data_IF_308566016262
#
_entry.id   IF_308566016262
#
_cell.length_a   1.000
_cell.length_b   1.000
_cell.length_c   1.000
_cell.angle_alpha   90.00
_cell.angle_beta   90.00
_cell.angle_gamma   90.00
#
_symmetry.space_group_name_H-M   'P 1'
#
loop_
_entity.id
_entity.type
_entity.pdbx_description
1 polymer ?
#
# COMPACT_ATOMS: atom_id res chain seq x y z
N UNK A 1 14.19 17.89 2.31
CA UNK A 1 13.79 18.48 0.94
C UNK A 1 12.13 18.21 1.00
N UNK A 2 10.84 19.29 0.95
CA UNK A 2 9.45 18.88 0.59
C UNK A 2 9.85 19.39 -0.74
N UNK A 3 8.43 19.13 -0.66
CA UNK A 3 8.07 19.57 -2.27
C UNK A 3 8.66 19.92 -3.39
N UNK A 4 9.72 19.25 -3.82
CA UNK A 4 10.22 19.15 -5.04
C UNK A 4 11.13 17.92 -5.83
N UNK A 5 10.84 18.50 -6.95
CA UNK A 5 10.89 16.77 -7.97
C UNK A 5 12.51 16.69 -7.93
N UNK A 6 12.39 15.37 -6.95
CA UNK A 6 13.62 14.65 -6.96
C UNK A 6 14.44 14.04 -8.07
N UNK A 7 13.65 14.17 -9.01
CA UNK A 7 14.64 14.00 -10.73
C UNK A 7 15.65 14.87 -10.95
N UNK A 8 15.62 16.27 -10.75
CA UNK A 8 16.60 17.54 -10.68
C UNK A 8 17.81 16.90 -9.80
N UNK A 9 17.89 15.63 -8.69
CA UNK A 9 18.97 16.18 -7.77
C UNK A 9 19.63 14.64 -8.57
N UNK A 10 19.13 13.89 -9.54
CA UNK A 10 20.03 12.89 -10.01
C UNK A 10 20.93 13.67 -10.85
N UNK A 11 22.07 12.73 -11.07
CA UNK A 11 23.42 13.30 -12.28
C UNK A 11 22.66 12.93 -13.73
N UNK A 12 22.87 14.08 -14.57
CA UNK A 12 21.97 13.59 -15.94
C UNK A 12 22.54 12.73 -16.49
N UNK A 13 23.94 12.10 -16.25
CA UNK A 13 24.51 10.88 -16.82
C UNK A 13 24.03 9.75 -16.25
N UNK A 14 23.15 9.61 -15.00
CA UNK A 14 22.71 8.51 -14.63
C UNK A 14 21.30 8.15 -14.73
N UNK A 15 20.81 9.40 -15.02
CA UNK A 15 19.48 9.05 -15.85
C UNK A 15 18.98 8.07 -16.88
N UNK A 16 19.64 7.97 -17.55
CA UNK A 16 19.22 6.86 -18.15
C UNK A 16 18.86 5.63 -17.70
N UNK A 17 20.06 5.02 -16.42
CA UNK A 17 20.14 4.12 -15.77
C UNK A 17 18.83 4.09 -14.53
N UNK A 18 18.34 5.17 -14.37
CA UNK A 18 17.66 5.81 -13.20
C UNK A 18 16.30 4.94 -13.63
N UNK A 19 16.17 5.61 -15.21
CA UNK A 19 14.79 4.67 -15.87
C UNK A 19 14.46 3.57 -15.68
N UNK A 20 15.33 2.85 -16.46
CA UNK A 20 15.01 1.03 -16.15
C UNK A 20 15.17 0.78 -14.69
N UNK A 21 15.80 1.79 -13.54
CA UNK A 21 15.70 1.38 -12.14
C UNK A 21 14.17 1.57 -11.70
N UNK A 22 13.39 2.59 -12.40
CA UNK A 22 12.16 2.86 -11.86
C UNK A 22 11.71 2.22 -12.62
N UNK A 23 11.25 1.66 -13.88
CA UNK A 23 10.44 0.35 -14.50
C UNK A 23 10.74 -0.90 -13.52
N UNK A 24 12.10 -1.10 -13.07
CA UNK A 24 12.13 -2.57 -12.19
C UNK A 24 11.18 -2.00 -10.64
N UNK A 25 11.35 -0.94 -10.18
CA UNK A 25 10.95 -0.90 -8.74
C UNK A 25 9.71 -0.76 -9.27
N UNK A 26 8.54 -0.38 -10.44
CA UNK A 26 7.33 -0.65 -10.64
C UNK A 26 7.02 -1.23 -10.94
N UNK A 27 7.76 -2.64 -11.33
CA UNK A 27 6.95 -4.00 -11.82
C UNK A 27 7.48 -4.81 -10.68
N UNK A 28 8.29 -4.82 -9.69
CA UNK A 28 8.65 -5.44 -8.84
C UNK A 28 8.21 -5.33 -7.13
N UNK A 29 7.64 -3.93 -6.92
CA UNK A 29 7.10 -3.60 -5.95
C UNK A 29 7.97 -3.05 -5.03
N UNK A 30 9.73 -3.61 -4.93
CA UNK A 30 10.33 -3.68 -3.78
C UNK A 30 11.85 -3.91 -4.30
N UNK A 31 13.13 -3.43 -4.24
CA UNK A 31 14.21 -3.61 -4.89
C UNK A 31 15.13 -3.29 -3.25
N UNK A 32 15.94 -4.88 -3.25
CA UNK A 32 16.57 -4.63 -1.85
C UNK A 32 17.86 -3.66 -2.09
N UNK A 33 18.87 -3.54 -2.92
CA UNK A 33 19.59 -2.57 -3.14
C UNK A 33 19.83 -2.18 -4.96
N UNK A 34 20.10 -1.16 -5.30
CA UNK A 34 20.66 -0.80 -6.52
C UNK A 34 21.83 -0.45 -6.69
N UNK A 35 22.67 -0.26 -7.82
CA UNK A 35 23.69 0.30 -7.88
C UNK A 35 24.23 2.11 -7.20
N UNK A 36 25.15 1.68 -7.17
CA UNK A 36 25.25 3.68 -6.77
C UNK A 36 25.29 4.66 -7.68
N UNK A 37 24.56 5.51 -7.67
CA UNK A 37 23.86 6.63 -8.18
C UNK A 37 23.74 8.20 -7.28
N UNK A 38 24.71 8.94 -8.39
CA UNK A 38 24.75 10.11 -8.16
C UNK A 38 23.68 11.10 -7.26
N UNK A 39 23.66 11.76 -6.04
CA UNK A 39 22.79 12.26 -5.90
C UNK A 39 23.73 14.02 -5.39
N UNK A 40 23.14 15.27 -6.08
CA UNK A 40 23.62 16.37 -5.91
C UNK A 40 22.77 16.87 -4.26
N UNK A 41 24.06 17.02 -3.57
CA UNK A 41 23.95 17.91 -2.24
C UNK A 41 23.61 19.54 -2.68
N UNK A 42 23.17 20.46 -1.27
CA UNK A 42 23.01 21.24 -1.34
C UNK A 42 23.72 22.41 -1.61
N UNK A 43 25.49 21.95 -1.62
CA UNK A 43 26.41 22.80 -1.98
C UNK A 43 26.57 22.77 -3.24
N UNK A 44 25.95 21.77 -4.22
CA UNK A 44 25.83 21.25 -5.58
C UNK A 44 27.43 20.58 -5.93
N UNK A 45 27.70 19.51 -4.74
CA UNK A 45 28.44 18.78 -5.16
C UNK A 45 27.77 16.92 -5.01
N UNK A 46 28.48 16.00 -5.55
CA UNK A 46 27.02 15.02 -5.65
C UNK A 46 28.21 13.94 -4.79
N UNK A 47 26.95 13.43 -4.17
CA UNK A 47 27.54 12.10 -3.24
C UNK A 47 26.91 10.76 -4.03
N UNK A 48 27.79 9.60 -3.84
CA UNK A 48 27.51 8.36 -4.30
C UNK A 48 26.47 7.69 -3.31
N UNK A 49 25.75 7.02 -3.40
CA UNK A 49 24.60 6.22 -2.50
C UNK A 49 23.95 4.93 -3.52
N UNK A 50 23.96 4.39 -2.51
CA UNK A 50 23.13 3.11 -3.25
C UNK A 50 21.70 3.11 -2.09
N UNK A 51 20.23 3.01 -2.92
CA UNK A 51 19.27 2.62 -2.55
C UNK A 51 18.66 1.49 -2.42
N UNK A 52 17.92 1.16 -1.43
CA UNK A 52 17.19 0.18 -1.18
C UNK A 52 15.50 0.80 -1.13
N UNK A 53 14.72 0.43 -2.27
CA UNK A 53 13.54 0.94 -3.15
C UNK A 53 12.31 0.09 -2.15
N UNK A 54 11.41 0.75 -1.67
CA UNK A 54 9.90 -0.20 -1.64
C UNK A 54 8.68 1.04 -1.91
N UNK A 55 7.71 0.27 -2.92
CA UNK A 55 6.45 1.14 -3.03
C UNK A 55 5.43 1.16 -2.67
N UNK A 56 4.57 2.21 -2.35
CA UNK A 56 3.29 2.05 -2.02
C UNK A 56 2.32 1.98 -2.39
N UNK A 57 1.53 1.05 -2.56
CA UNK A 57 0.04 1.11 -4.01
C UNK A 57 -1.31 1.15 -3.28
N UNK A 58 -1.72 2.06 -3.92
CA UNK A 58 -3.47 1.86 -3.46
C UNK A 58 -3.97 0.95 -3.10
N UNK A 59 -5.10 0.15 -2.52
CA UNK A 59 -4.89 -1.09 -2.79
C UNK A 59 -6.69 -1.04 -3.85
N UNK A 60 -7.10 -0.10 -3.51
CA UNK A 60 -8.40 0.13 -4.28
C UNK A 60 -8.51 0.89 -5.31
N UNK A 61 -7.37 1.72 -5.83
CA UNK A 61 -7.36 3.07 -7.38
C UNK A 61 -5.90 1.58 -7.84
N UNK A 62 -5.24 0.83 -7.90
CA UNK A 62 -3.87 0.41 -8.12
C UNK A 62 -3.29 0.95 -8.01
N UNK A 63 -2.84 2.45 -7.94
CA UNK A 63 -2.08 3.42 -8.42
C UNK A 63 -0.77 3.06 -7.27
N UNK A 64 0.23 3.81 -7.90
CA UNK A 64 1.82 3.68 -6.70
C UNK A 64 1.09 5.47 -6.01
N UNK A 65 0.80 5.43 -4.90
CA UNK A 65 0.73 6.30 -3.80
C UNK A 65 2.48 7.12 -3.44
N UNK A 66 2.83 6.17 -3.24
CA UNK A 66 4.03 6.73 -2.94
C UNK A 66 5.41 6.01 -3.20
N UNK A 67 6.85 6.02 -3.11
CA UNK A 67 7.85 5.83 -3.21
C UNK A 67 8.92 6.17 -2.58
N UNK A 68 9.65 5.58 -1.15
CA UNK A 68 10.33 5.07 -0.08
C UNK A 68 11.71 4.64 -0.66
N UNK A 69 12.92 5.60 -0.76
CA UNK A 69 14.24 5.21 -0.68
C UNK A 69 15.05 4.95 0.73
N UNK A 70 15.42 4.01 0.82
CA UNK A 70 17.03 4.34 1.40
C UNK A 70 18.04 3.82 1.28
N UNK A 71 18.51 5.35 1.65
CA UNK A 71 19.91 5.65 1.11
C UNK A 71 21.10 5.52 1.97
N UNK A 72 21.78 4.63 1.63
CA UNK A 72 22.71 4.31 2.18
C UNK A 72 24.04 5.20 1.00
N UNK A 73 25.15 5.87 2.34
CA UNK A 73 26.04 6.72 1.63
C UNK A 73 27.38 6.11 1.42
N UNK A 74 27.87 5.92 -0.29
CA UNK A 74 29.00 5.25 -0.31
C UNK A 74 30.31 6.15 -0.30
N UNK A 75 30.08 7.13 -0.84
CA UNK A 75 31.34 7.85 -1.21
C UNK A 75 30.47 9.49 -0.64
N UNK A 76 31.16 10.35 -0.04
CA UNK A 76 30.64 11.72 0.33
C UNK A 76 31.05 12.74 -0.86
N UNK A 77 30.92 13.66 -0.44
CA UNK A 77 30.87 15.03 -1.54
C UNK A 77 32.76 15.51 -1.28
N UNK A 78 32.62 15.75 -2.74
CA UNK A 78 34.03 16.50 -2.51
C UNK A 78 34.25 17.64 -1.70
N UNK A 79 33.23 18.54 -1.27
CA UNK A 79 33.69 19.44 -0.65
C UNK A 79 32.76 18.76 0.73
N UNK A 80 33.63 18.90 1.93
CA UNK A 80 32.51 18.30 3.05
C UNK A 80 31.67 19.61 3.59
N UNK A 81 31.78 20.84 3.46
CA UNK A 81 30.70 21.38 4.05
C UNK A 81 29.36 21.79 3.00
N UNK A 82 28.94 20.71 3.49
CA UNK A 82 26.94 20.30 2.75
C UNK A 82 26.63 21.59 3.08
N UNK A 83 26.36 22.49 4.15
CA UNK A 83 25.41 23.72 4.46
C UNK A 83 26.03 24.80 3.52
N UNK A 84 27.31 24.60 3.09
CA UNK A 84 27.33 26.03 1.93
C UNK A 84 26.54 26.22 0.99
N UNK A 85 26.58 27.36 0.28
CA UNK A 85 25.74 27.30 -0.70
C UNK A 85 26.48 27.31 -2.03
N UNK A 86 25.57 26.47 -2.79
CA UNK A 86 26.61 26.11 -4.05
C UNK A 86 27.04 27.10 -4.57
N UNK A 87 27.68 27.29 -5.14
CA UNK A 87 28.68 27.82 -6.05
C UNK A 87 28.16 27.75 -7.48
N UNK A 88 27.98 29.27 -8.39
CA UNK A 88 27.68 29.22 -9.75
C UNK A 88 28.75 29.09 -10.47
N UNK A 89 30.10 28.96 -10.17
CA UNK A 89 31.26 28.99 -11.17
C UNK A 89 31.54 27.31 -10.99
N UNK A 90 30.78 26.15 -10.50
CA UNK A 90 31.03 25.16 -9.86
C UNK A 90 29.95 24.49 -10.93
N UNK A 91 28.90 25.00 -11.21
CA UNK A 91 28.28 24.21 -11.81
C UNK A 91 28.02 23.27 -13.29
N UNK A 92 28.04 22.29 -13.52
CA UNK A 92 28.20 21.99 -14.61
C UNK A 92 27.50 22.48 -15.78
N UNK A 93 27.96 23.18 -16.72
CA UNK A 93 27.16 24.05 -17.88
C UNK A 93 26.97 22.60 -18.90
N UNK A 94 25.55 22.21 -18.38
CA UNK A 94 25.61 21.53 -19.64
C UNK A 94 24.93 22.03 -20.77
N UNK A 95 25.53 21.05 -21.82
CA UNK A 95 24.85 21.84 -23.18
C UNK A 95 23.62 21.97 -23.28
N UNK A 96 22.96 22.14 -24.05
CA UNK A 96 21.24 22.72 -25.02
C UNK A 96 20.58 21.11 -25.12
N UNK A 97 21.54 20.54 -26.03
CA UNK A 97 21.44 19.14 -25.91
C UNK A 97 21.30 17.95 -25.06
N UNK A 98 22.21 18.10 -23.75
CA UNK A 98 22.50 17.24 -22.56
C UNK A 98 21.18 17.66 -21.61
N UNK A 99 20.68 18.97 -21.88
CA UNK A 99 19.63 19.55 -20.85
C UNK A 99 18.27 18.65 -21.76
N UNK A 100 18.39 18.85 -23.12
CA UNK A 100 17.18 18.78 -23.86
C UNK A 100 17.13 16.66 -23.09
N UNK A 101 18.13 16.21 -23.31
CA UNK A 101 18.11 14.31 -22.97
C UNK A 101 17.58 14.15 -21.79
N UNK A 102 18.26 14.86 -21.08
CA UNK A 102 17.91 14.93 -19.57
C UNK A 102 16.53 14.62 -18.94
N UNK A 103 15.90 16.26 -19.70
CA UNK A 103 14.49 16.69 -19.95
C UNK A 103 13.99 15.60 -20.12
N UNK A 104 14.24 15.11 -21.33
CA UNK A 104 13.20 13.84 -21.80
C UNK A 104 13.12 12.44 -21.19
N UNK A 105 14.60 12.08 -20.50
CA UNK A 105 14.52 10.58 -19.58
C UNK A 105 13.60 11.20 -18.03
N UNK A 106 13.78 12.43 -17.65
CA UNK A 106 12.55 13.12 -16.60
C UNK A 106 11.12 12.31 -16.88
N UNK A 107 11.07 12.99 -18.01
CA UNK A 107 9.34 12.79 -18.44
C UNK A 107 9.07 11.43 -18.60
N UNK A 108 9.84 10.83 -19.18
CA UNK A 108 9.69 9.34 -19.27
C UNK A 108 9.48 8.94 -17.99
N UNK A 109 10.76 8.93 -17.04
CA UNK A 109 10.65 8.45 -15.50
C UNK A 109 8.68 8.46 -14.92
N UNK A 110 8.77 10.17 -14.74
CA UNK A 110 7.19 10.26 -14.44
C UNK A 110 6.13 9.53 -15.52
N UNK A 111 6.39 9.22 -16.44
CA UNK A 111 5.69 8.64 -17.59
C UNK A 111 4.64 7.05 -16.75
N UNK A 112 6.23 6.30 -16.99
CA UNK A 112 6.17 4.87 -16.09
C UNK A 112 6.37 5.21 -14.90
N UNK A 113 6.28 5.88 -13.95
CA UNK A 113 5.21 6.07 -12.52
C UNK A 113 3.60 6.06 -12.73
N UNK A 114 3.43 6.75 -14.02
CA UNK A 114 2.17 6.69 -14.50
C UNK A 114 1.10 5.73 -14.81
N UNK A 115 1.65 5.03 -16.22
CA UNK A 115 1.41 4.33 -16.77
C UNK A 115 0.78 3.04 -15.80
N UNK A 116 1.91 2.53 -14.88
CA UNK A 116 2.00 1.23 -14.79
C UNK A 116 0.82 0.56 -13.59
N UNK A 117 -0.37 0.69 -14.47
CA UNK A 117 -1.69 0.51 -13.61
C UNK A 117 -2.06 -1.57 -13.46
N UNK A 118 -1.12 -2.12 -14.46
CA UNK A 118 -1.73 -3.38 -14.83
C UNK A 118 -0.38 -4.46 -13.68
N UNK A 119 0.52 -4.38 -13.66
CA UNK A 119 1.79 -5.19 -12.88
C UNK A 119 1.24 -5.27 -11.28
N UNK A 120 1.36 -4.14 -10.95
CA UNK A 120 0.13 -4.37 -9.33
C UNK A 120 -0.88 -5.23 -9.10
N UNK A 121 -2.02 -5.20 -9.72
CA UNK A 121 -3.15 -6.34 -9.95
C UNK A 121 -2.62 -7.73 -9.65
N UNK A 122 -1.72 -7.75 -10.08
CA UNK A 122 -1.32 -9.79 -10.21
C UNK A 122 -0.25 -9.99 -8.92
N UNK A 123 0.36 -9.16 -8.81
CA UNK A 123 1.40 -9.14 -6.97
C UNK A 123 0.23 -8.97 -6.04
N UNK A 124 -0.63 -7.62 -6.18
CA UNK A 124 -1.83 -7.46 -5.22
C UNK A 124 -2.74 -9.27 -5.28
N UNK A 125 -3.32 -9.54 -6.12
CA UNK A 125 -3.82 -10.69 -6.39
C UNK A 125 -3.51 -12.07 -5.13
N UNK A 126 -2.07 -12.19 -5.92
CA UNK A 126 -1.64 -13.34 -5.13
C UNK A 126 -0.71 -13.10 -3.81
N UNK A 127 -0.59 -11.77 -3.07
CA UNK A 127 -0.50 -11.21 -1.90
C UNK A 127 -1.98 -11.64 -0.79
N UNK A 128 -3.01 -11.32 -1.49
CA UNK A 128 -3.94 -11.47 -0.96
C UNK A 128 -4.38 -12.99 -0.63
N UNK A 129 -4.60 -13.77 -2.02
CA UNK A 129 -4.42 -15.23 -1.67
C UNK A 129 -3.46 -15.76 -0.85
N UNK A 130 -2.43 -15.35 -0.44
CA UNK A 130 -1.39 -15.52 0.63
C UNK A 130 -1.86 -15.12 1.77
N UNK A 131 -2.54 -14.02 2.16
CA UNK A 131 -3.07 -13.30 3.26
C UNK A 131 -3.95 -14.43 3.48
N UNK A 132 -5.15 -14.61 2.40
CA UNK A 132 -6.35 -15.17 2.99
C UNK A 132 -5.79 -16.78 3.12
N UNK A 133 -4.79 -17.24 2.58
CA UNK A 133 -4.61 -18.61 3.05
C UNK A 133 -3.53 -18.72 4.61
N UNK A 134 -2.65 -17.68 5.30
CA UNK A 134 -2.60 -17.93 6.31
C UNK A 134 -3.27 -17.34 7.59
N UNK A 135 -4.05 -16.66 7.09
CA UNK A 135 -5.33 -16.10 7.88
C UNK A 135 -6.03 -17.52 7.89
N UNK A 136 -6.54 -18.07 6.47
CA UNK A 136 -7.06 -19.71 7.51
C UNK A 136 -6.64 -20.42 8.14
N UNK A 137 -5.57 -20.80 8.10
CA UNK A 137 -4.19 -21.54 8.87
C UNK A 137 -4.32 -20.85 10.20
N UNK A 138 -4.34 -19.64 10.37
CA UNK A 138 -4.21 -18.94 11.41
C UNK A 138 -5.64 -19.07 12.44
N UNK A 139 -6.88 -18.90 11.14
CA UNK A 139 -8.11 -18.96 12.15
C UNK A 139 -8.15 -20.74 12.71
N UNK A 140 -7.32 -21.29 11.73
CA UNK A 140 -8.21 -23.42 11.80
C UNK A 140 -6.97 -23.59 13.16
N UNK A 141 -5.42 -22.48 13.10
CA UNK A 141 -4.95 -23.34 14.19
C UNK A 141 -5.67 -22.93 15.77
N UNK A 142 -5.83 -21.48 15.28
CA UNK A 142 -7.17 -20.97 16.60
C UNK A 142 -8.10 -21.85 17.55
N UNK A 143 -8.94 -22.32 15.83
CA UNK A 143 -10.06 -23.12 16.49
C UNK A 143 -9.59 -24.38 16.79
N UNK A 144 -8.54 -25.03 16.31
CA UNK A 144 -7.92 -26.49 17.74
C UNK A 144 -7.03 -25.98 18.69
N UNK A 145 -6.41 -25.01 18.61
CA UNK A 145 -5.99 -24.44 19.98
C UNK A 145 -7.16 -23.79 21.20
N UNK A 146 -8.78 -24.17 21.17
CA UNK A 146 -9.63 -24.00 21.47
C UNK A 146 -9.81 -25.41 22.79
N UNK A 147 -9.18 -25.69 23.72
CA UNK A 147 -8.91 -26.22 24.38
C UNK A 147 -10.92 -26.85 24.37
N UNK A 148 -11.25 -28.06 23.70
CA UNK A 148 -12.75 -28.58 24.07
C UNK A 148 -13.26 -28.18 25.41
N UNK A 149 -13.98 -27.67 25.82
CA UNK A 149 -14.88 -26.76 26.70
C UNK A 149 -15.56 -28.41 26.78
N UNK A 150 -15.01 -29.54 27.15
CA UNK A 150 -15.38 -31.04 27.93
C UNK A 150 -16.74 -30.77 29.35
N UNK A 151 -18.13 -30.70 28.91
CA UNK A 151 -18.72 -31.24 29.96
C UNK A 151 -18.60 -30.76 31.87
N UNK A 152 -18.48 -29.13 31.50
CA UNK A 152 -18.80 -28.72 32.83
C UNK A 152 -19.42 -27.55 32.38
N UNK A 153 -20.91 -27.86 31.77
CA UNK A 153 -22.19 -27.02 32.32
C UNK A 153 -23.00 -27.67 32.45
N UNK A 154 -22.76 -29.07 33.74
CA UNK A 154 -23.91 -29.82 34.47
C UNK A 154 -24.48 -28.01 35.48
N UNK A 155 -25.42 -27.55 35.00
CA UNK A 155 -25.89 -27.07 35.18
C UNK A 155 -26.68 -27.89 36.96
N UNK A 156 -26.59 -28.14 37.90
CA UNK A 156 -26.96 -28.45 38.91
C UNK A 156 -28.23 -28.11 39.04
N UNK A 157 -29.92 -29.05 38.42
CA UNK A 157 -30.45 -28.04 38.95
C UNK A 157 -31.24 -28.42 39.94
N UNK A 158 -30.46 -27.98 41.55
CA UNK A 158 -30.75 -28.05 42.44
C UNK A 158 -32.47 -28.76 42.74
N UNK A 159 -32.89 -30.04 42.80
CA UNK A 159 -33.95 -30.91 43.15
C UNK A 159 -34.42 -29.77 44.56
N UNK A 160 -35.42 -28.78 44.46
CA UNK A 160 -36.04 -28.33 45.66
C UNK A 160 -37.26 -28.81 45.58
N UNK A 161 -37.74 -30.19 45.94
CA UNK A 161 -38.75 -30.84 46.25
C UNK A 161 -39.85 -29.82 46.89
N UNK A 162 -40.76 -29.78 46.28
CA UNK A 162 -42.50 -29.80 47.39
C UNK A 162 -42.44 -27.60 47.13
N UNK A 163 -43.41 -27.60 46.24
CA UNK A 163 -44.45 -27.10 46.69
C UNK A 163 -45.70 -26.72 45.20
N UNK A 164 -46.18 -27.61 44.91
CA UNK A 164 -47.52 -27.15 44.27
C UNK A 164 -47.95 -25.92 44.35
N UNK A 165 -48.29 -25.73 42.55
CA UNK A 165 -49.63 -25.20 42.35
C UNK A 165 -49.35 -24.85 40.78
N UNK A 166 -50.97 -25.86 39.98
CA UNK A 166 -50.86 -25.40 38.72
C UNK A 166 -50.87 -24.07 38.40
N UNK A 167 -50.39 -23.86 36.99
CA UNK A 167 -51.32 -23.14 35.91
C UNK A 167 -50.35 -22.94 34.94
N UNK A 168 -50.78 -23.58 33.69
CA UNK A 168 -50.93 -22.82 31.95
C UNK A 168 -49.68 -22.10 31.32
N UNK A 169 -49.70 -22.58 30.47
CA UNK A 169 -49.47 -22.27 29.28
C UNK A 169 -48.38 -21.23 28.81
N UNK A 170 -47.69 -21.76 27.65
CA UNK A 170 -47.37 -21.36 26.04
C UNK A 170 -46.32 -21.20 26.07
N UNK A 171 -45.60 -22.46 24.99
CA UNK A 171 -44.62 -22.58 23.60
C UNK A 171 -43.95 -20.89 23.30
N UNK A 172 -42.69 -20.54 23.80
CA UNK A 172 -41.84 -19.76 23.44
C UNK A 172 -41.77 -19.93 21.68
N UNK A 173 -42.03 -18.98 20.94
CA UNK A 173 -42.19 -18.91 19.38
C UNK A 173 -40.97 -18.93 18.96
N UNK A 174 -40.78 -19.62 18.05
CA UNK A 174 -39.65 -19.33 17.26
C UNK A 174 -39.95 -18.22 16.56
N UNK A 175 -38.67 -17.34 16.46
CA UNK A 175 -38.63 -16.25 15.53
C UNK A 175 -37.71 -16.33 14.34
N UNK A 176 -38.79 -17.43 13.24
CA UNK A 176 -37.76 -17.32 12.20
C UNK A 176 -37.39 -16.10 10.89
N UNK A 177 -36.54 -15.71 10.67
CA UNK A 177 -36.19 -14.49 9.74
C UNK A 177 -36.34 -14.68 8.67
N UNK A 178 -37.73 -14.94 7.76
CA UNK A 178 -38.38 -14.60 6.79
C UNK A 178 -39.30 -14.07 6.97
N UNK A 179 -39.62 -12.42 6.05
CA UNK A 179 -40.73 -11.90 5.93
C UNK A 179 -40.37 -10.84 4.95
N UNK A 180 -40.63 -11.68 3.95
CA UNK A 180 -41.37 -10.90 2.34
C UNK A 180 -42.55 -10.52 2.37
N UNK A 181 -43.22 -9.03 2.96
CA UNK A 181 -44.45 -8.74 2.40
C UNK A 181 -44.84 -7.79 1.44
N UNK A 182 -44.73 -7.93 0.77
CA UNK A 182 -45.82 -7.18 -0.58
C UNK A 182 -47.16 -6.84 0.39
N UNK A 183 -47.67 -5.31 0.34
CA UNK A 183 -48.80 -4.78 -0.47
C UNK A 183 -48.66 -3.61 0.43
N UNK A 184 -48.45 -2.49 -0.34
CA UNK A 184 -49.32 -0.91 -0.90
C UNK A 184 -49.48 -0.90 -2.19
N UNK A 185 -50.50 -1.02 -2.37
CA UNK A 185 -51.01 -0.42 -3.93
C UNK A 185 -51.78 0.70 -3.38
N UNK A 186 -52.10 1.62 -4.25
CA UNK A 186 -52.78 3.24 -4.70
C UNK A 186 -52.44 3.99 -4.30
N UNK A 187 -52.25 5.50 -4.94
CA UNK A 187 -53.25 5.78 -5.86
C UNK A 187 -52.67 6.43 -7.41
N UNK A 188 -53.09 6.00 -8.62
CA UNK A 188 -53.10 7.59 -9.62
C UNK A 188 -53.13 8.22 -9.50
N UNK A 189 -53.24 9.30 -10.33
CA UNK A 189 -52.49 10.00 -11.50
C UNK A 189 -52.66 11.46 -11.23
N UNK A 190 -51.49 12.44 -11.84
CA UNK A 190 -52.53 13.14 -13.21
C UNK A 190 -51.36 13.89 -13.84
N UNK A 191 -50.82 13.58 -15.39
CA UNK A 191 -50.93 14.65 -16.21
C UNK A 191 -49.53 15.55 -16.09
N UNK A 192 -48.79 15.94 -17.58
CA UNK A 192 -47.87 16.78 -18.10
C UNK A 192 -48.32 18.15 -18.38
N UNK A 193 -47.78 18.99 -18.34
CA UNK A 193 -47.27 19.73 -19.45
C UNK A 193 -46.06 20.73 -18.56
#
# INVERSE_FOLDING_TARGET
IVNKDVLTLYHPDDLPYIKELYESIVKQASMPRSKPIRLMTYNGCYIKVETEWATVINPWSKKIEYITGKYHIIEGPENPNVLQSADPEKAQVLTDEEKNKAQMCRAAIIKIMKETLTIPAEIAKEQIIKRCQDLTLSTEQRLVEQPKAEDELRLEIQDAEHTQDERDSLMLGAISPHRDYSDCKSTMDTTLN
#
